data_IF_874742779167
#
_entry.id   IF_874742779167
#
_cell.length_a   1.000
_cell.length_b   1.000
_cell.length_c   1.000
_cell.angle_alpha   90.00
_cell.angle_beta   90.00
_cell.angle_gamma   90.00
#
_symmetry.space_group_name_H-M   'P 1'
#
loop_
_entity.id
_entity.type
_entity.pdbx_description
1 polymer ?
#
# COMPACT_ATOMS: atom_id res chain seq x y z
N UNK A 1 -5.87 -20.01 3.16
CA UNK A 1 -6.31 -19.01 2.85
C UNK A 1 -5.43 -18.25 1.78
N UNK A 2 -5.86 -17.91 0.18
CA UNK A 2 -5.02 -17.84 -1.05
C UNK A 2 -4.60 -16.60 -1.06
N UNK A 3 -3.05 -16.60 -1.39
CA UNK A 3 -2.75 -15.29 -1.81
C UNK A 3 -2.66 -15.00 -3.29
N UNK A 4 -3.06 -14.47 -4.08
CA UNK A 4 -3.56 -13.99 -5.27
C UNK A 4 -2.18 -13.21 -5.74
N UNK A 5 -1.07 -13.59 -5.98
CA UNK A 5 -0.09 -13.01 -6.80
C UNK A 5 0.01 -12.90 -8.01
N UNK A 6 -1.02 -11.96 -9.00
CA UNK A 6 -0.63 -11.95 -10.57
C UNK A 6 0.60 -11.68 -10.80
N UNK A 7 1.47 -12.37 -11.33
CA UNK A 7 2.76 -12.30 -11.81
C UNK A 7 2.84 -11.36 -12.85
N UNK A 8 3.42 -10.41 -13.71
CA UNK A 8 4.10 -10.28 -14.89
C UNK A 8 5.44 -9.54 -14.43
N UNK A 9 6.51 -10.39 -15.36
CA UNK A 9 7.59 -10.15 -14.95
C UNK A 9 8.14 -8.93 -15.46
N UNK A 10 9.32 -8.58 -14.65
CA UNK A 10 10.43 -9.05 -14.18
C UNK A 10 11.22 -8.53 -12.58
N UNK A 11 10.85 -6.88 -12.40
CA UNK A 11 11.31 -6.26 -11.01
C UNK A 11 10.44 -5.14 -10.54
N UNK A 12 9.15 -6.17 -10.17
CA UNK A 12 8.05 -5.21 -9.45
C UNK A 12 8.56 -4.30 -8.06
N UNK A 13 7.80 -3.37 -7.87
CA UNK A 13 7.91 -2.22 -6.60
C UNK A 13 8.17 -2.98 -5.60
N UNK A 14 9.12 -3.40 -4.17
CA UNK A 14 8.77 -3.71 -3.47
C UNK A 14 8.26 -2.57 -2.09
N UNK A 15 6.91 -3.30 -1.44
CA UNK A 15 6.42 -2.77 -0.81
C UNK A 15 6.50 -3.37 0.42
N UNK A 16 7.24 -2.64 1.20
CA UNK A 16 8.11 -2.68 2.75
C UNK A 16 6.91 -2.10 3.87
N UNK A 17 5.80 -2.74 4.47
CA UNK A 17 5.16 -1.88 5.88
C UNK A 17 6.38 -1.46 7.02
N UNK A 18 6.24 -0.31 7.14
CA UNK A 18 6.99 0.74 8.12
C UNK A 18 5.95 0.68 9.44
N UNK A 19 6.53 0.61 10.46
CA UNK A 19 5.66 0.72 12.05
C UNK A 19 5.72 2.44 12.04
N UNK A 20 4.68 3.09 12.44
CA UNK A 20 4.41 4.37 12.81
C UNK A 20 5.14 4.66 13.87
N UNK A 21 5.64 5.45 14.68
CA UNK A 21 5.68 5.48 15.75
C UNK A 21 4.83 6.22 16.62
N UNK A 22 3.72 6.79 15.53
CA UNK A 22 2.31 7.27 16.59
C UNK A 22 1.02 5.95 16.58
N UNK A 23 1.28 5.19 15.94
CA UNK A 23 0.20 3.79 15.90
C UNK A 23 -1.23 4.35 14.89
N UNK A 24 -0.87 5.98 14.19
CA UNK A 24 -2.17 6.28 13.80
C UNK A 24 -1.96 6.54 12.49
N UNK A 25 -1.01 6.16 12.01
CA UNK A 25 -1.00 5.97 10.41
C UNK A 25 0.24 4.76 10.03
N UNK A 26 -0.53 4.02 8.57
CA UNK A 26 0.48 3.43 7.87
C UNK A 26 1.15 4.25 7.26
N UNK A 27 2.65 3.68 7.52
CA UNK A 27 3.79 3.64 6.49
C UNK A 27 4.42 2.63 5.79
N UNK A 28 4.48 2.77 4.48
CA UNK A 28 4.94 1.73 3.02
C UNK A 28 6.40 2.34 2.40
N UNK A 29 6.98 1.48 2.81
CA UNK A 29 8.51 2.16 2.11
C UNK A 29 8.10 1.62 0.90
N UNK A 30 8.19 2.34 0.02
CA UNK A 30 8.07 1.71 -1.64
C UNK A 30 9.16 1.89 -2.37
N UNK A 31 10.15 0.33 -2.92
CA UNK A 31 10.97 0.56 -3.52
C UNK A 31 10.99 0.30 -4.83
N UNK A 32 11.43 1.23 -6.01
CA UNK A 32 11.73 0.83 -7.39
C UNK A 32 12.66 1.43 -7.96
N UNK A 33 13.15 0.54 -8.54
CA UNK A 33 14.58 0.84 -9.32
C UNK A 33 14.80 1.15 -10.62
N UNK A 34 14.34 1.20 -11.25
CA UNK A 34 14.17 1.41 -12.71
C UNK A 34 13.35 2.48 -13.78
N UNK A 35 11.64 2.32 -12.99
CA UNK A 35 10.69 3.45 -13.77
C UNK A 35 10.02 4.61 -13.39
N UNK A 36 10.54 4.23 -11.92
CA UNK A 36 9.30 5.14 -10.73
C UNK A 36 8.00 4.21 -10.55
N UNK A 37 7.18 4.60 -9.91
CA UNK A 37 5.73 4.81 -9.94
C UNK A 37 5.25 5.42 -10.24
N UNK A 38 4.24 5.16 -11.61
CA UNK A 38 3.21 6.01 -12.28
C UNK A 38 1.71 6.14 -11.36
N UNK A 39 0.92 5.11 -10.96
CA UNK A 39 0.54 5.24 -9.98
C UNK A 39 -0.39 4.04 -9.09
N UNK A 40 -0.74 4.86 -8.23
CA UNK A 40 -0.88 4.17 -7.01
C UNK A 40 -2.26 3.90 -6.60
N UNK A 41 -2.88 3.08 -5.65
CA UNK A 41 -4.23 3.06 -4.91
C UNK A 41 -4.73 2.50 -3.89
N UNK A 42 -5.01 2.62 -2.99
CA UNK A 42 -5.05 2.00 -1.48
C UNK A 42 -6.44 2.02 -1.65
N UNK A 43 -6.73 0.66 -0.77
CA UNK A 43 -8.35 -0.01 -0.43
C UNK A 43 -8.02 -0.52 1.13
N UNK A 44 -9.05 -0.15 1.66
CA UNK A 44 -9.25 -1.01 3.33
C UNK A 44 -10.79 -1.13 3.60
N UNK A 45 -10.77 -2.54 3.48
CA UNK A 45 -11.96 -2.93 3.94
C UNK A 45 -13.08 -2.89 2.41
N UNK A 46 -12.41 -3.10 1.33
CA UNK A 46 -13.37 -2.61 0.24
C UNK A 46 -12.98 -1.15 -0.24
N UNK A 47 -13.00 -0.48 0.61
CA UNK A 47 -13.24 1.11 0.61
C UNK A 47 -12.07 2.10 -0.13
N UNK A 48 -11.74 2.41 -1.15
CA UNK A 48 -11.20 3.89 -1.22
C UNK A 48 -10.38 4.07 -0.19
N UNK A 49 -9.70 4.39 -0.62
CA UNK A 49 -8.39 4.69 0.76
C UNK A 49 -7.06 6.08 0.33
N UNK A 50 -7.35 7.62 0.34
CA UNK A 50 -6.33 7.97 -0.62
C UNK A 50 -5.00 8.65 0.40
N UNK A 51 -3.98 7.65 0.17
CA UNK A 51 -2.67 7.42 0.29
C UNK A 51 -1.67 8.38 0.03
N UNK A 52 -0.70 9.44 0.45
CA UNK A 52 -0.16 10.20 0.26
C UNK A 52 1.48 9.85 -0.41
N UNK A 53 1.79 10.11 -1.57
CA UNK A 53 3.19 8.73 -1.77
C UNK A 53 3.56 10.36 -1.67
N UNK A 54 5.20 10.33 -1.09
CA UNK A 54 6.27 10.97 -1.42
C UNK A 54 7.20 10.72 -1.86
N UNK A 55 7.65 11.15 -3.34
CA UNK A 55 8.61 10.46 -3.94
C UNK A 55 10.24 10.67 -3.87
N UNK A 56 10.32 11.92 -2.95
CA UNK A 56 11.53 12.28 -2.48
C UNK A 56 12.24 10.68 -1.12
N UNK A 57 11.21 10.53 0.03
CA UNK A 57 11.50 9.44 0.57
C UNK A 57 10.77 8.20 -0.10
N UNK A 58 10.47 8.18 -1.13
CA UNK A 58 9.80 6.76 -1.35
C UNK A 58 8.85 6.22 -0.79
N UNK A 59 7.83 6.96 -0.06
CA UNK A 59 7.03 6.52 0.89
C UNK A 59 5.29 6.76 0.52
N UNK A 60 5.23 6.10 1.25
CA UNK A 60 3.20 6.31 1.09
C UNK A 60 3.22 6.08 2.52
N UNK A 61 2.20 7.03 2.95
CA UNK A 61 1.64 7.22 3.80
C UNK A 61 -0.03 7.49 4.26
N UNK A 62 -0.68 6.85 5.21
CA UNK A 62 -1.85 6.82 5.20
C UNK A 62 -2.51 7.09 6.49
N UNK A 63 -3.24 8.08 7.53
CA UNK A 63 -3.60 8.40 8.35
C UNK A 63 -4.94 7.41 8.62
N UNK A 64 -5.08 7.02 9.37
CA UNK A 64 -6.05 6.31 9.91
C UNK A 64 -7.49 7.62 10.56
N UNK A 65 -8.61 7.02 10.03
CA UNK A 65 -9.43 8.18 10.22
C UNK A 65 -10.62 7.35 11.49
N UNK A 66 -10.68 7.89 12.30
CA UNK A 66 -11.77 6.96 13.22
C UNK A 66 -13.01 6.83 12.86
N UNK A 67 -13.33 7.81 11.72
CA UNK A 67 -14.37 7.79 11.26
C UNK A 67 -15.04 6.35 9.75
N UNK A 68 -13.66 5.97 9.28
CA UNK A 68 -13.51 4.96 8.15
C UNK A 68 -13.15 3.98 8.34
N UNK A 69 -12.08 4.00 9.41
CA UNK A 69 -11.99 2.58 10.02
C UNK A 69 -12.03 2.48 11.92
N UNK A 70 -12.97 1.43 11.98
CA UNK A 70 -13.46 1.04 13.78
C UNK A 70 -12.26 0.32 14.14
N UNK A 71 -12.38 1.33 15.62
CA UNK A 71 -11.44 0.41 16.21
C UNK A 71 -11.32 -1.09 17.04
N UNK A 72 -10.94 -2.02 17.16
CA UNK A 72 -11.29 -3.43 17.33
C UNK A 72 -11.46 -4.52 16.08
N UNK A 73 -11.10 -4.34 14.97
CA UNK A 73 -11.20 -4.79 13.83
C UNK A 73 -10.16 -5.32 13.18
N UNK A 74 -10.30 -6.19 12.54
CA UNK A 74 -8.87 -6.48 11.30
C UNK A 74 -9.92 -6.19 10.43
N UNK A 75 -8.75 -5.46 9.58
CA UNK A 75 -8.97 -4.72 8.56
C UNK A 75 -8.45 -5.21 7.13
N UNK A 76 -8.77 -5.09 6.24
CA UNK A 76 -8.09 -5.58 5.09
C UNK A 76 -7.66 -4.75 4.13
N UNK A 77 -5.68 -4.37 3.91
CA UNK A 77 -5.57 -3.56 3.21
C UNK A 77 -5.25 -4.19 1.76
N UNK A 78 -5.46 -3.06 0.60
CA UNK A 78 -4.89 -3.84 -0.29
C UNK A 78 -4.51 -2.26 -1.34
N UNK A 79 -3.36 -2.75 -1.55
CA UNK A 79 -2.39 -1.61 -2.36
C UNK A 79 -1.70 -2.04 -4.02
N UNK A 80 -2.78 -0.78 -4.80
CA UNK A 80 -2.26 -1.44 -6.05
C UNK A 80 -1.57 -0.42 -6.77
N UNK A 81 0.05 -0.31 -7.24
CA UNK A 81 1.21 -0.03 -7.54
C UNK A 81 1.16 -0.23 -9.12
N UNK A 82 1.19 0.88 -10.00
CA UNK A 82 1.75 0.37 -11.39
C UNK A 82 2.66 1.66 -11.89
N UNK A 83 3.77 0.77 -12.58
CA UNK A 83 4.73 1.71 -13.14
C UNK A 83 4.59 2.19 -14.12
N UNK A 84 5.34 2.91 -14.68
CA UNK A 84 5.70 3.69 -16.07
C UNK A 84 5.47 2.64 -17.20
N UNK A 85 5.94 1.34 -17.57
CA UNK A 85 6.16 0.26 -18.58
C UNK A 85 5.25 -0.91 -18.07
N UNK A 86 3.99 -0.08 -17.20
CA UNK A 86 2.98 -0.74 -17.46
C UNK A 86 2.98 -2.59 -16.13
N UNK A 87 3.75 -2.29 -15.66
CA UNK A 87 4.04 -3.13 -14.34
C UNK A 87 2.79 -2.94 -13.19
N UNK A 88 2.15 -3.96 -12.98
CA UNK A 88 1.37 -3.84 -11.76
C UNK A 88 1.73 -4.54 -10.36
N UNK A 89 1.50 -4.04 -9.53
CA UNK A 89 1.62 -4.97 -8.03
C UNK A 89 0.93 -4.67 -7.07
N UNK A 90 0.10 -6.01 -6.39
CA UNK A 90 -0.62 -6.03 -5.83
C UNK A 90 -0.06 -6.37 -4.65
N UNK A 91 -0.68 -5.67 -3.46
CA UNK A 91 -0.09 -5.80 -2.07
C UNK A 91 -1.86 -5.70 -1.02
N UNK A 92 -1.47 -7.39 -0.77
CA UNK A 92 -2.73 -7.25 0.45
C UNK A 92 -2.14 -7.87 1.77
N UNK A 93 -2.52 -7.13 2.73
CA UNK A 93 -2.33 -7.59 4.06
C UNK A 93 -3.19 -7.14 4.96
N UNK A 94 -3.58 -7.66 6.36
CA UNK A 94 -4.51 -7.63 7.16
C UNK A 94 -4.11 -7.07 8.12
N UNK A 95 -4.58 -6.01 9.22
CA UNK A 95 -4.10 -5.35 10.20
C UNK A 95 -5.29 -5.28 11.72
N UNK A 96 -4.77 -5.51 12.44
CA UNK A 96 -5.77 -5.24 13.46
C UNK A 96 -5.48 -3.75 13.83
N UNK A 97 -6.86 -2.96 14.21
CA UNK A 97 -6.92 -1.30 14.86
C UNK A 97 -7.95 -1.50 15.53
#
# INVERSE_FOLDING_TARGET
FGTYAIAIDTLAPSIQKQQAPDGTELRFKISDERSGIASYRGYIDNKWALFEYDPKRRRLSYSFDEERIGRGQTHELELYLSDGCGNTNLYQSSFYY
#
